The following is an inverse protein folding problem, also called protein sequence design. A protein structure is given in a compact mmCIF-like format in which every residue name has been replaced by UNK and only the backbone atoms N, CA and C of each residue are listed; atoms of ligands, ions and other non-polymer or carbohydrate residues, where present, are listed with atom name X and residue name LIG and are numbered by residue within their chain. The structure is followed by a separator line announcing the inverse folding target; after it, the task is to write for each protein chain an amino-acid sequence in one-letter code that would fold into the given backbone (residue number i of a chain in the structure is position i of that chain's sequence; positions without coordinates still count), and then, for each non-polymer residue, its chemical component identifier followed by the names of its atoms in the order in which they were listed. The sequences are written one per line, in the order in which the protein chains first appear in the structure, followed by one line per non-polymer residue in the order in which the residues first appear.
data_IF_898822262507
#
_entry.id   IF_898822262507
#
_cell.length_a   1.000
_cell.length_b   1.000
_cell.length_c   1.000
_cell.angle_alpha   90.00
_cell.angle_beta   90.00
_cell.angle_gamma   90.00
#
_symmetry.space_group_name_H-M   'P 1'
#
loop_
_entity.id
_entity.type
_entity.pdbx_description
1 polymer ?
#
# COMPACT_ATOMS: atom_id res chain seq x y z
N UNK A 1 35.78 29.21 31.58
CA UNK A 1 34.28 29.37 31.18
C UNK A 1 34.22 28.29 29.73
N UNK A 2 33.89 27.01 30.35
CA UNK A 2 34.31 25.80 29.06
C UNK A 2 32.75 25.39 28.68
N UNK A 3 32.66 25.90 27.52
CA UNK A 3 31.29 25.66 26.59
C UNK A 3 31.54 23.80 26.30
N UNK A 4 29.84 23.26 27.18
CA UNK A 4 30.14 21.85 26.63
C UNK A 4 29.18 21.68 24.70
N UNK A 5 29.95 21.20 24.24
CA UNK A 5 29.81 20.78 23.39
C UNK A 5 28.37 19.98 22.96
N UNK A 6 27.28 19.51 23.14
CA UNK A 6 26.24 18.46 23.16
C UNK A 6 26.73 17.37 22.12
N UNK A 7 25.88 16.39 22.43
CA UNK A 7 26.25 14.90 22.10
C UNK A 7 25.25 15.41 20.98
N UNK A 8 25.88 14.94 19.33
CA UNK A 8 24.56 14.50 18.34
C UNK A 8 24.38 13.33 19.06
N UNK A 9 22.85 13.10 18.91
CA UNK A 9 22.39 11.45 18.80
C UNK A 9 22.69 11.09 17.64
N UNK A 10 23.02 10.04 17.16
CA UNK A 10 23.37 9.52 15.66
C UNK A 10 22.13 8.79 15.53
N UNK A 11 20.80 8.96 14.85
CA UNK A 11 20.18 8.39 14.73
C UNK A 11 20.78 7.46 13.35
N UNK A 12 20.91 6.10 13.61
CA UNK A 12 22.08 5.33 12.62
C UNK A 12 20.58 5.20 11.35
N UNK A 13 21.21 5.53 10.29
CA UNK A 13 20.88 5.55 8.85
C UNK A 13 20.20 3.99 8.53
N UNK A 14 18.66 3.37 8.30
CA UNK A 14 18.35 2.18 8.04
C UNK A 14 18.82 2.06 6.94
N UNK A 15 20.06 1.12 6.31
CA UNK A 15 20.05 0.33 4.96
C UNK A 15 18.59 -0.11 4.12
N UNK A 16 18.16 0.72 3.44
CA UNK A 16 17.24 0.23 2.85
C UNK A 16 17.95 0.55 1.30
N UNK A 17 19.13 0.68 0.73
CA UNK A 17 20.13 0.22 -0.52
C UNK A 17 19.89 -1.19 -0.87
N UNK A 18 19.52 -1.90 -0.35
CA UNK A 18 19.33 -3.05 -0.86
C UNK A 18 17.95 -3.23 -1.85
N UNK A 19 17.83 -2.87 -2.72
CA UNK A 19 16.14 -3.28 -3.90
C UNK A 19 16.25 -4.53 -3.04
N UNK A 20 14.82 -5.20 -2.93
CA UNK A 20 14.95 -6.85 -2.63
C UNK A 20 15.00 -7.18 -4.00
N UNK A 21 15.48 -8.50 -3.22
CA UNK A 21 15.72 -9.58 -4.48
C UNK A 21 14.94 -9.88 -5.73
N UNK A 22 14.43 -9.52 -6.58
CA UNK A 22 13.78 -9.26 -7.60
C UNK A 22 11.89 -9.52 -7.57
N UNK A 23 11.62 -8.35 -7.05
CA UNK A 23 10.47 -7.45 -6.63
C UNK A 23 9.16 -8.37 -6.40
N UNK A 24 9.14 -8.67 -4.80
CA UNK A 24 8.08 -9.25 -4.51
C UNK A 24 7.40 -10.07 -5.03
N UNK A 25 7.78 -10.83 -5.24
CA UNK A 25 7.22 -12.45 -6.17
C UNK A 25 5.89 -12.70 -5.04
N UNK A 26 4.66 -12.66 -5.72
CA UNK A 26 3.60 -13.14 -4.25
C UNK A 26 3.85 -14.33 -3.97
N UNK A 27 3.89 -14.47 -2.43
CA UNK A 27 5.01 -15.46 -1.62
C UNK A 27 4.12 -16.88 -2.37
N UNK A 28 4.99 -17.59 -2.64
CA UNK A 28 4.80 -18.98 -2.89
C UNK A 28 4.47 -20.16 -1.93
N UNK A 29 3.88 -19.65 -0.96
CA UNK A 29 3.17 -20.17 0.08
C UNK A 29 1.69 -19.29 0.42
N UNK A 30 0.94 -18.26 -0.49
CA UNK A 30 -0.32 -17.97 -0.71
C UNK A 30 -1.56 -18.69 -0.81
N UNK A 31 -0.89 -19.96 -1.41
CA UNK A 31 -1.72 -21.36 -1.35
C UNK A 31 -1.92 -21.94 0.08
N UNK A 32 -1.37 -21.13 0.77
CA UNK A 32 -1.13 -22.07 2.37
C UNK A 32 -1.48 -21.29 3.25
N UNK A 33 -1.21 -19.87 3.54
CA UNK A 33 -2.00 -18.82 5.00
C UNK A 33 -2.79 -18.05 3.72
N UNK A 34 -3.82 -17.18 4.51
CA UNK A 34 -4.84 -16.30 4.05
C UNK A 34 -4.15 -15.41 3.86
N UNK A 35 -4.72 -13.87 2.99
CA UNK A 35 -4.35 -12.93 2.77
C UNK A 35 -3.91 -11.85 3.76
N UNK A 36 -2.71 -11.48 4.22
CA UNK A 36 -2.64 -10.60 5.76
C UNK A 36 -3.01 -8.75 4.56
N UNK A 37 -4.20 -7.97 5.41
CA UNK A 37 -4.52 -6.93 5.12
C UNK A 37 -4.06 -5.91 5.29
N UNK A 38 -3.46 -4.72 5.56
CA UNK A 38 -3.33 -3.29 5.59
C UNK A 38 -4.44 -2.73 5.66
N UNK A 39 -4.96 -2.02 6.44
CA UNK A 39 -6.44 -1.37 6.17
C UNK A 39 -6.05 0.66 6.93
N UNK A 40 -6.09 1.78 6.12
CA UNK A 40 -6.09 2.96 6.90
C UNK A 40 -6.74 3.89 5.58
N UNK A 41 -6.74 5.11 6.29
CA UNK A 41 -7.84 6.02 5.73
C UNK A 41 -7.68 7.57 6.51
N UNK A 42 -7.67 8.28 6.12
CA UNK A 42 -8.46 9.84 7.00
C UNK A 42 -9.50 9.69 6.91
N UNK A 43 -9.88 10.83 8.09
CA UNK A 43 -11.42 10.84 8.54
C UNK A 43 -11.99 11.07 7.71
N UNK A 44 -11.97 11.14 6.21
CA UNK A 44 -13.07 11.03 5.20
C UNK A 44 -13.53 9.78 4.38
N UNK A 45 -12.68 8.91 5.05
CA UNK A 45 -12.59 7.70 4.86
C UNK A 45 -13.12 6.74 5.80
N UNK A 46 -13.14 7.24 7.03
CA UNK A 46 -13.50 6.42 8.65
C UNK A 46 -14.19 5.68 8.40
N UNK A 47 -15.23 5.72 8.19
CA UNK A 47 -17.06 5.15 8.33
C UNK A 47 -17.01 3.89 7.15
N UNK A 48 -16.46 3.79 6.26
CA UNK A 48 -16.02 2.65 4.69
C UNK A 48 -15.07 1.82 5.17
N UNK A 49 -13.98 2.23 5.86
CA UNK A 49 -12.81 1.60 5.99
C UNK A 49 -12.98 0.61 7.31
N UNK A 50 -14.00 0.85 8.18
CA UNK A 50 -14.12 -0.08 9.36
C UNK A 50 -15.30 -0.94 8.81
N UNK A 51 -16.39 -0.01 8.09
CA UNK A 51 -16.93 -1.06 7.59
C UNK A 51 -16.42 -2.34 6.83
N UNK A 52 -15.78 -1.92 5.85
CA UNK A 52 -15.12 -3.27 4.96
C UNK A 52 -14.06 -3.65 5.84
N UNK A 53 -13.44 -2.91 6.65
CA UNK A 53 -12.42 -3.97 7.44
C UNK A 53 -13.16 -5.12 8.40
N UNK A 54 -14.31 -5.00 8.63
CA UNK A 54 -15.38 -6.22 9.35
C UNK A 54 -15.82 -7.02 8.55
N UNK A 55 -15.84 -6.54 6.89
CA UNK A 55 -16.27 -7.59 6.21
C UNK A 55 -14.89 -8.33 5.71
N UNK A 56 -13.86 -7.84 5.85
CA UNK A 56 -11.96 -8.57 5.25
C UNK A 56 -11.83 -9.59 6.38
N UNK A 57 -12.12 -9.15 7.81
CA UNK A 57 -12.43 -10.04 8.85
C UNK A 57 -12.78 -11.31 9.03
N UNK A 58 -14.13 -11.41 8.51
CA UNK A 58 -15.01 -12.28 7.89
C UNK A 58 -14.84 -13.40 6.76
N UNK A 59 -13.89 -12.78 6.05
CA UNK A 59 -13.37 -13.66 4.82
C UNK A 59 -12.51 -14.61 4.65
N UNK A 60 -12.85 -15.78 4.51
CA UNK A 60 -11.68 -17.01 4.56
C UNK A 60 -10.39 -16.89 4.01
N UNK A 61 -10.55 -16.37 3.23
CA UNK A 61 -8.69 -15.82 2.19
C UNK A 61 -8.28 -14.74 2.76
N UNK A 62 -8.65 -14.12 4.34
CA UNK A 62 -7.87 -13.15 4.89
C UNK A 62 -7.44 -13.48 6.27
N UNK A 63 -6.12 -13.48 6.31
CA UNK A 63 -5.30 -14.41 7.38
C UNK A 63 -5.39 -13.38 8.83
N UNK A 64 -5.69 -12.31 8.77
CA UNK A 64 -5.45 -11.08 9.20
C UNK A 64 -5.50 -9.67 8.98
N UNK A 65 -5.97 -8.95 9.52
CA UNK A 65 -6.24 -6.96 9.22
C UNK A 65 -5.73 -6.46 10.19
N UNK A 66 -4.95 -5.46 9.57
CA UNK A 66 -3.54 -4.52 10.45
C UNK A 66 -4.49 -3.17 9.99
N UNK A 67 -4.75 -2.73 11.17
CA UNK A 67 -5.51 -1.06 11.04
C UNK A 67 -4.55 -0.41 11.32
N UNK A 68 -3.95 0.60 10.32
CA UNK A 68 -3.35 1.45 10.47
C UNK A 68 -3.83 2.85 10.95
N UNK A 69 -4.70 2.79 10.57
CA UNK A 69 -5.46 4.05 11.16
C UNK A 69 -6.12 4.92 10.30
N UNK A 70 -7.15 6.10 10.19
CA UNK A 70 -7.11 6.65 11.99
C UNK A 70 -8.25 5.88 12.63
N UNK A 71 -7.83 5.61 13.89
CA UNK A 71 -8.69 5.22 15.06
C UNK A 71 -10.01 5.81 15.04
N UNK A 72 -10.20 6.79 14.90
CA UNK A 72 -11.39 7.19 15.21
C UNK A 72 -11.54 8.97 14.28
N UNK A 73 -12.71 9.19 14.25
CA UNK A 73 -13.22 10.14 13.32
C UNK A 73 -12.67 11.52 13.46
N UNK A 74 -12.78 12.18 14.55
CA UNK A 74 -11.76 13.32 15.06
C UNK A 74 -9.82 13.48 14.65
N UNK A 75 -9.49 12.60 14.66
CA UNK A 75 -8.12 12.60 14.26
C UNK A 75 -8.05 13.03 12.94
N UNK A 76 -6.98 14.02 13.02
CA UNK A 76 -6.42 15.06 11.52
C UNK A 76 -5.60 14.67 10.83
N UNK A 77 -5.01 13.27 10.98
CA UNK A 77 -3.45 13.23 10.79
C UNK A 77 -3.86 12.72 9.41
N UNK A 78 -2.71 13.18 8.76
CA UNK A 78 -3.15 13.75 7.15
C UNK A 78 -3.55 12.14 6.18
N UNK A 79 -3.78 12.06 5.23
CA UNK A 79 -3.50 10.67 4.83
C UNK A 79 -2.28 10.19 4.00
N UNK A 80 -1.20 11.65 3.80
CA UNK A 80 0.02 10.52 3.54
C UNK A 80 0.64 9.41 4.06
N UNK A 81 0.67 10.42 5.56
CA UNK A 81 0.78 9.29 6.72
C UNK A 81 0.51 7.89 6.85
N UNK A 82 -0.72 7.56 7.08
CA UNK A 82 -1.45 6.49 6.82
C UNK A 82 -1.12 5.78 5.41
N UNK A 83 -1.28 6.16 4.39
CA UNK A 83 -0.83 5.58 3.04
C UNK A 83 0.76 4.84 2.94
N UNK A 84 1.40 6.33 3.87
CA UNK A 84 3.03 5.76 3.67
C UNK A 84 3.19 4.23 4.66
N UNK A 85 2.73 4.33 6.17
CA UNK A 85 2.92 3.03 7.01
C UNK A 85 2.03 1.90 6.39
N UNK A 86 0.69 1.93 5.65
CA UNK A 86 0.33 0.89 5.02
C UNK A 86 1.28 -0.01 4.12
N UNK A 87 1.60 0.99 2.97
CA UNK A 87 2.47 0.75 2.11
C UNK A 87 3.29 -0.19 2.46
N UNK A 88 4.49 0.80 3.43
CA UNK A 88 5.80 0.23 4.55
C UNK A 88 5.59 -1.24 5.13
N UNK A 89 4.05 -1.45 5.62
CA UNK A 89 3.29 -3.05 5.89
C UNK A 89 3.62 -3.73 4.84
N UNK A 90 3.63 -3.36 3.64
CA UNK A 90 3.12 -4.16 2.65
C UNK A 90 4.69 -4.65 2.21
N UNK A 91 5.69 -3.45 2.03
CA UNK A 91 7.14 -3.49 1.17
C UNK A 91 7.62 -4.77 2.52
N UNK A 92 7.86 -4.36 3.79
CA UNK A 92 8.30 -5.34 4.65
C UNK A 92 7.81 -6.69 4.79
N UNK A 93 6.79 -7.13 3.93
CA UNK A 93 6.12 -8.01 3.77
C UNK A 93 5.64 -8.64 5.34
N UNK A 94 5.02 -7.61 6.57
CA UNK A 94 3.74 -7.99 7.24
C UNK A 94 2.77 -7.77 6.76
N UNK A 95 2.65 -7.40 5.95
CA UNK A 95 0.98 -6.98 4.80
C UNK A 95 1.76 -7.69 3.56
N UNK A 96 0.39 -8.69 3.34
CA UNK A 96 0.44 -8.99 1.68
C UNK A 96 -0.20 -7.79 0.66
N UNK A 97 -1.21 -7.18 1.24
CA UNK A 97 -2.06 -5.74 0.25
C UNK A 97 -2.62 -5.01 1.49
N UNK A 98 -2.82 -3.86 0.46
CA UNK A 98 -3.25 -2.43 2.02
C UNK A 98 -4.81 -2.14 1.04
N UNK A 99 -5.77 -2.12 1.53
CA UNK A 99 -7.08 -1.11 1.21
C UNK A 99 -6.96 0.01 2.52
N UNK A 100 -6.93 1.04 0.79
CA UNK A 100 -6.58 2.82 1.23
C UNK A 100 -8.01 3.42 1.09
N UNK A 101 -8.87 4.26 2.26
CA UNK A 101 -10.26 4.53 1.81
C UNK A 101 -9.59 6.53 2.38
N UNK A 102 -10.06 7.11 1.53
CA UNK A 102 -10.49 8.53 1.88
C UNK A 102 -11.65 8.90 1.19
N UNK A 103 -11.44 10.30 1.00
CA UNK A 103 -12.50 11.09 1.06
C UNK A 103 -12.63 11.19 -0.68
N UNK A 104 -12.13 10.23 -1.47
CA UNK A 104 -12.09 10.46 -2.90
C UNK A 104 -11.15 9.28 -3.14
N UNK A 105 -9.79 8.82 -2.61
CA UNK A 105 -8.82 7.53 -3.08
C UNK A 105 -7.87 8.07 -3.50
N UNK A 106 -8.09 9.21 -4.05
CA UNK A 106 -7.14 9.82 -5.18
C UNK A 106 -5.90 10.16 -4.18
N UNK A 107 -5.80 10.62 -2.93
CA UNK A 107 -4.38 11.29 -2.43
C UNK A 107 -3.89 10.35 -1.80
N UNK A 108 -4.63 9.42 -1.18
CA UNK A 108 -3.51 7.80 -0.49
C UNK A 108 -3.33 7.22 -1.52
N UNK A 109 -3.65 7.03 -2.85
CA UNK A 109 -3.10 6.57 -4.08
C UNK A 109 -1.84 6.84 -4.68
N UNK A 110 -2.10 8.55 -4.58
CA UNK A 110 -0.61 9.24 -4.74
C UNK A 110 0.09 8.84 -3.71
N UNK A 111 0.21 8.90 -3.05
CA UNK A 111 0.82 8.65 -1.57
C UNK A 111 1.65 7.65 -1.32
N UNK A 112 0.43 6.48 -1.61
CA UNK A 112 0.98 5.11 -1.76
C UNK A 112 2.16 4.43 -2.46
N UNK A 113 2.12 4.91 -4.10
CA UNK A 113 3.00 5.34 -4.90
C UNK A 113 4.18 5.69 -4.76
N UNK A 114 4.48 6.61 -3.84
CA UNK A 114 5.46 7.10 -3.61
C UNK A 114 6.77 6.48 -2.85
N UNK A 115 6.19 5.27 -1.78
CA UNK A 115 6.49 4.33 -1.68
C UNK A 115 7.30 3.21 -2.44
N UNK A 116 8.72 3.27 -2.60
CA UNK A 116 9.76 2.65 -4.08
C UNK A 116 8.73 0.76 -3.79
N UNK A 117 8.32 0.65 -4.83
CA UNK A 117 8.24 -1.31 -4.99
C UNK A 117 6.52 -1.21 -4.62
N UNK A 118 5.98 0.18 -4.64
CA UNK A 118 4.55 -0.19 -4.17
C UNK A 118 4.16 0.44 -5.70
N UNK A 119 2.74 -0.39 -5.82
CA UNK A 119 1.87 -0.02 -6.83
C UNK A 119 0.65 0.64 -6.61
N UNK A 120 -0.07 1.35 -6.18
CA UNK A 120 -1.76 1.92 -5.92
C UNK A 120 -2.42 2.50 -6.85
N UNK A 121 -3.56 2.24 -6.36
CA UNK A 121 -4.90 2.18 -7.18
C UNK A 121 -5.67 2.68 -6.64
N UNK A 122 -7.01 4.16 -8.07
CA UNK A 122 -8.14 4.41 -7.23
C UNK A 122 -9.08 3.54 -8.12
N UNK A 123 -10.01 2.90 -7.38
CA UNK A 123 -10.64 2.19 -8.81
C UNK A 123 -12.28 2.32 -8.11
N UNK A 124 -13.02 1.91 -8.71
CA UNK A 124 -14.62 2.16 -8.51
C UNK A 124 -15.72 1.48 -9.22
N UNK A 125 -14.82 0.32 -10.13
CA UNK A 125 -15.84 -0.48 -10.68
C UNK A 125 -14.70 -1.91 -10.85
N UNK A 126 -15.80 -3.51 -11.25
CA UNK A 126 -15.32 -4.29 -11.15
C UNK A 126 -14.07 -4.85 -12.29
N UNK A 127 -14.03 -4.12 -13.38
CA UNK A 127 -13.32 -4.26 -14.38
C UNK A 127 -11.93 -3.76 -13.98
N UNK A 128 -11.75 -2.64 -13.27
CA UNK A 128 -10.65 -2.00 -12.89
C UNK A 128 -10.47 -2.66 -11.64
N UNK A 129 -10.57 -3.21 -10.91
CA UNK A 129 -10.17 -3.94 -9.56
C UNK A 129 -9.67 -5.04 -10.03
N UNK A 130 -10.41 -5.86 -11.17
CA UNK A 130 -9.74 -7.61 -11.41
C UNK A 130 -8.72 -6.70 -12.29
N UNK A 131 -8.07 -5.31 -12.97
CA UNK A 131 -7.06 -5.32 -13.79
C UNK A 131 -6.34 -5.00 -12.77
N UNK A 132 -6.08 -4.11 -11.48
CA UNK A 132 -5.73 -3.61 -10.57
C UNK A 132 -4.34 -4.50 -10.01
N UNK A 133 -5.08 -6.30 -9.87
CA UNK A 133 -4.29 -7.29 -9.61
C UNK A 133 -3.61 -7.85 -10.97
N UNK A 134 -4.51 -8.12 -11.93
CA UNK A 134 -4.21 -9.20 -12.53
C UNK A 134 -3.28 -8.50 -13.91
N UNK A 135 -3.79 -6.92 -14.25
CA UNK A 135 -2.38 -6.06 -14.96
C UNK A 135 -0.94 -5.42 -14.15
N UNK A 136 -1.60 -5.40 -13.28
CA UNK A 136 -0.82 -3.79 -12.76
C UNK A 136 -0.25 -4.44 -11.59
N UNK A 137 -0.16 -5.71 -11.12
CA UNK A 137 0.07 -6.50 -9.50
C UNK A 137 0.49 -5.18 -8.32
N UNK A 138 -1.08 -4.74 -8.18
CA UNK A 138 -1.35 -3.33 -7.59
C UNK A 138 -1.18 -4.09 -6.12
N UNK A 139 -0.67 -3.66 -5.10
CA UNK A 139 -0.57 -4.52 -3.76
C UNK A 139 -1.80 -3.03 -2.95
N UNK A 140 -1.82 -2.01 -3.17
CA UNK A 140 -2.68 -1.27 -2.61
C UNK A 140 -3.52 -0.75 -3.60
N UNK A 141 -4.95 -0.99 -3.04
CA UNK A 141 -6.12 -0.70 -3.37
C UNK A 141 -6.69 0.26 -2.84
N UNK A 142 -7.13 1.69 -3.68
CA UNK A 142 -7.76 2.52 -2.66
C UNK A 142 -9.42 2.84 -3.37
N UNK A 143 -9.92 3.19 -2.35
CA UNK A 143 -11.79 3.72 -2.48
C UNK A 143 -11.60 5.29 -1.99
N UNK A 144 -13.08 6.11 -2.76
CA UNK A 144 -13.22 7.37 -2.44
C UNK A 144 -14.25 7.25 -1.54
N UNK A 145 -14.78 7.24 -0.06
CA UNK A 145 -16.02 7.07 0.77
C UNK A 145 -16.96 8.09 -0.12
N UNK A 146 -16.91 9.11 -0.57
CA UNK A 146 -17.76 10.55 -0.94
C UNK A 146 -18.17 10.22 -2.59
N UNK A 147 -17.48 8.73 -3.28
CA UNK A 147 -17.63 9.06 -4.83
C UNK A 147 -18.30 7.50 -4.84
N UNK A 148 -18.12 6.68 -4.36
CA UNK A 148 -18.30 5.24 -4.46
C UNK A 148 -19.45 4.99 -2.89
N UNK A 149 -20.39 4.53 -3.45
CA UNK A 149 -21.81 3.86 -2.28
C UNK A 149 -20.92 2.52 -1.39
N UNK A 150 -21.63 2.66 -0.69
CA UNK A 150 -20.85 1.67 0.54
C UNK A 150 -20.80 0.06 0.08
N UNK A 151 -22.35 -0.44 -0.78
CA UNK A 151 -22.20 -1.61 -1.22
C UNK A 151 -21.77 -1.95 -2.27
N UNK A 152 -21.14 -1.29 -3.07
CA UNK A 152 -20.30 -1.40 -4.42
C UNK A 152 -18.97 -1.53 -3.63
N UNK A 153 -18.23 -0.13 -2.83
CA UNK A 153 -17.27 -0.56 -2.06
C UNK A 153 -16.99 -2.17 -1.38
N UNK A 154 -17.45 -2.52 -0.70
CA UNK A 154 -17.96 -3.54 0.19
C UNK A 154 -17.74 -4.75 -1.13
N UNK A 155 -18.29 -4.86 -1.98
CA UNK A 155 -18.61 -6.07 -2.94
C UNK A 155 -16.99 -5.82 -4.01
N UNK A 156 -16.33 -4.63 -4.48
CA UNK A 156 -15.70 -4.62 -4.97
C UNK A 156 -14.11 -5.05 -3.99
N UNK A 157 -14.31 -4.79 -2.40
CA UNK A 157 -13.21 -4.94 -1.68
C UNK A 157 -13.10 -6.55 -2.23
N UNK A 158 -14.19 -7.89 -1.54
CA UNK A 158 -14.71 -8.84 -2.01
C UNK A 158 -13.87 -9.34 -3.04
N UNK A 159 -14.19 -8.84 -3.83
CA UNK A 159 -13.96 -9.17 -5.63
C UNK A 159 -12.09 -9.36 -5.55
N UNK A 160 -11.68 -7.90 -4.92
CA UNK A 160 -10.06 -7.23 -4.93
C UNK A 160 -9.30 -8.97 -4.39
N UNK A 161 -10.37 -9.21 -3.31
CA UNK A 161 -9.31 -10.60 -2.09
C UNK A 161 -9.20 -11.89 -3.35
N UNK A 162 -10.22 -11.86 -4.02
CA UNK A 162 -10.02 -13.29 -5.17
C UNK A 162 -8.95 -13.44 -6.18
N UNK A 163 -8.86 -12.35 -6.67
CA UNK A 163 -7.97 -12.46 -7.57
C UNK A 163 -6.29 -12.48 -7.27
N UNK A 164 -5.51 -12.59 -8.39
CA UNK A 164 -4.41 -13.61 -8.04
C UNK A 164 -3.30 -12.81 -8.82
N UNK A 165 -2.09 -12.14 -9.33
CA UNK A 165 -1.33 -11.89 -10.39
C UNK A 165 -0.49 -13.07 -10.53
N UNK A 166 -0.54 -13.03 -12.39
CA UNK A 166 0.28 -13.86 -12.69
C UNK A 166 2.00 -13.60 -13.17
N UNK A 167 2.66 -14.06 -12.64
CA UNK A 167 4.13 -13.34 -12.41
C UNK A 167 4.73 -13.78 -13.51
N UNK A 168 4.42 -14.90 -14.79
CA UNK A 168 4.71 -15.37 -15.95
C UNK A 168 3.73 -14.43 -17.28
N UNK A 169 2.62 -13.84 -16.60
CA UNK A 169 2.04 -13.01 -17.83
C UNK A 169 2.84 -11.92 -18.45
N UNK A 170 2.29 -11.93 -19.77
CA UNK A 170 2.34 -10.20 -20.57
C UNK A 170 2.67 -9.47 -19.83
N UNK A 171 1.39 -9.32 -18.63
CA UNK A 171 1.17 -8.17 -18.01
C UNK A 171 2.74 -7.80 -16.88
N UNK A 172 3.03 -8.83 -16.81
CA UNK A 172 4.37 -8.55 -16.11
C UNK A 172 5.71 -8.15 -16.53
N UNK A 173 5.94 -8.28 -18.17
CA UNK A 173 6.93 -7.55 -18.54
C UNK A 173 6.75 -6.31 -18.26
N UNK A 174 5.43 -5.54 -18.58
CA UNK A 174 4.72 -3.91 -18.57
C UNK A 174 5.56 -3.48 -16.71
N UNK A 175 4.94 -4.32 -16.16
CA UNK A 175 4.83 -3.93 -14.21
C UNK A 175 6.67 -4.42 -14.36
N UNK A 176 7.39 -4.85 -14.68
CA UNK A 176 9.19 -5.03 -14.91
C UNK A 176 9.65 -3.22 -15.36
N UNK A 177 8.88 -3.13 -16.94
CA UNK A 177 9.23 -1.38 -17.32
C UNK A 177 8.95 -0.52 -15.97
N UNK A 178 8.16 -0.45 -15.06
CA UNK A 178 7.81 0.48 -14.28
C UNK A 178 8.60 0.29 -13.48
N UNK A 179 8.97 -0.93 -12.74
CA UNK A 179 10.32 -1.52 -12.16
C UNK A 179 11.44 -0.41 -12.09
N UNK A 180 11.91 -0.89 -13.44
CA UNK A 180 13.63 -0.39 -13.86
C UNK A 180 13.43 1.30 -13.91
N UNK A 181 12.41 1.57 -14.21
CA UNK A 181 12.02 3.27 -14.28
C UNK A 181 12.50 3.62 -12.72
N UNK A 182 11.83 2.96 -11.78
CA UNK A 182 11.88 3.28 -10.49
C UNK A 182 13.47 3.49 -9.83
N UNK A 183 14.05 2.31 -10.27
CA UNK A 183 15.24 1.88 -9.43
C UNK A 183 16.43 2.94 -10.16
N UNK A 184 16.44 3.02 -11.60
CA UNK A 184 17.10 4.17 -12.31
C UNK A 184 17.39 5.43 -11.83
N UNK A 185 16.24 5.99 -11.05
CA UNK A 185 15.42 7.12 -10.86
C UNK A 185 15.92 7.58 -9.12
N UNK A 186 15.32 6.37 -8.67
CA UNK A 186 15.80 6.32 -6.85
C UNK A 186 17.17 6.16 -6.41
N UNK A 187 17.61 5.35 -6.95
CA UNK A 187 19.34 5.32 -6.76
C UNK A 187 19.73 6.96 -7.13
N UNK A 188 19.76 8.11 -7.95
CA UNK A 188 20.34 9.06 -7.94
C UNK A 188 20.02 9.71 -7.46
N UNK A 189 19.10 9.85 -6.63
CA UNK A 189 18.65 11.40 -5.69
C UNK A 189 19.93 11.69 -4.75
N UNK A 190 20.56 10.47 -3.95
CA UNK A 190 21.50 9.98 -3.10
C UNK A 190 23.02 10.19 -3.27
N UNK A 191 23.26 10.93 -4.38
CA UNK A 191 24.64 10.78 -5.03
C UNK A 191 25.07 12.14 -5.48
N UNK A 192 23.92 12.75 -5.81
CA UNK A 192 24.12 14.56 -6.10
C UNK A 192 24.45 15.28 -5.19
N UNK A 193 23.79 15.23 -4.11
CA UNK A 193 24.16 16.41 -3.10
C UNK A 193 25.55 16.44 -2.43
N UNK A 194 26.50 15.83 -2.78
CA UNK A 194 28.09 16.36 -2.39
C UNK A 194 28.91 16.35 -3.51
N UNK A 195 28.49 17.43 -4.37
CA UNK A 195 29.68 18.56 -5.06
C UNK A 195 29.45 19.87 -4.36
#
# INVERSE_FOLDING_TARGET
MTFLRGTQVNFGKPDYFHLPPKYLDPNPNMASHGLRIAVGGDEAGFSYKDTIKADLEKDPRVSKVIDVGVIHNEDKTAYPHVAVDASKLVLSGEADRALLICGTGLGVAISANKVPGIRAVTAHDSFSVERAVMSNNAQVFCMGQRVVGIELARRLAKEWVGYTFDPESASAEKVQVISDYEAQHHAKGVHEKTA
#
